data_IF_720360157047
#
_entry.id   IF_720360157047
#
_cell.length_a   1.000
_cell.length_b   1.000
_cell.length_c   1.000
_cell.angle_alpha   90.00
_cell.angle_beta   90.00
_cell.angle_gamma   90.00
#
_symmetry.space_group_name_H-M   'P 1'
#
loop_
_entity.id
_entity.type
_entity.pdbx_description
1 polymer ?
#
# COMPACT_ATOMS: atom_id res chain seq x y z
N UNK A 1 -16.08 -3.82 9.60
CA UNK A 1 -15.14 -2.73 9.04
C UNK A 1 -13.88 -3.05 9.16
N UNK A 2 -13.26 -4.03 8.23
CA UNK A 2 -11.91 -3.99 8.54
C UNK A 2 -10.47 -3.27 8.48
N UNK A 3 -10.24 -2.90 9.20
CA UNK A 3 -9.01 -2.09 9.57
C UNK A 3 -7.67 -2.44 8.28
N UNK A 4 -7.25 -1.72 7.44
CA UNK A 4 -5.94 -2.24 6.92
C UNK A 4 -4.78 -0.69 7.47
N UNK A 5 -4.10 -1.59 8.28
CA UNK A 5 -2.92 -1.84 8.74
C UNK A 5 -1.82 -1.95 7.46
N UNK A 6 -0.74 -0.96 6.81
CA UNK A 6 0.12 -0.76 5.75
C UNK A 6 1.33 -1.11 6.46
N UNK A 7 1.85 -2.41 6.44
CA UNK A 7 3.41 -2.59 7.12
C UNK A 7 4.59 -1.63 6.15
N UNK A 8 4.87 -0.78 6.47
CA UNK A 8 5.93 0.13 5.66
C UNK A 8 7.29 -0.44 5.77
N UNK A 9 7.59 -1.58 4.00
CA UNK A 9 8.46 -2.34 4.11
C UNK A 9 9.03 -1.19 3.15
N UNK A 10 10.52 -1.13 3.62
CA UNK A 10 11.92 0.15 2.78
C UNK A 10 11.78 -0.05 1.19
N UNK A 11 11.01 -1.05 0.59
CA UNK A 11 11.03 -0.64 -1.34
C UNK A 11 10.28 0.03 -1.46
N UNK A 12 8.91 0.41 -0.87
CA UNK A 12 7.51 1.69 -1.04
C UNK A 12 8.50 2.83 -1.22
N UNK A 13 9.06 3.33 -0.44
CA UNK A 13 9.87 4.57 -0.76
C UNK A 13 10.57 4.62 -1.92
N UNK A 14 11.36 3.70 -2.35
CA UNK A 14 11.87 3.49 -3.60
C UNK A 14 11.19 3.80 -4.83
N UNK A 15 10.00 2.85 -4.57
CA UNK A 15 8.75 3.05 -6.02
C UNK A 15 8.11 4.10 -6.04
N UNK A 16 7.92 5.06 -4.79
CA UNK A 16 7.27 5.99 -4.77
C UNK A 16 8.17 7.02 -5.51
N UNK A 17 9.08 6.99 -4.71
CA UNK A 17 9.97 8.29 -5.56
C UNK A 17 10.18 8.07 -6.82
N UNK A 18 10.62 6.67 -7.77
CA UNK A 18 10.73 6.62 -9.17
C UNK A 18 9.22 6.95 -9.86
N UNK A 19 7.88 6.53 -9.26
CA UNK A 19 6.56 7.23 -9.76
C UNK A 19 6.59 8.91 -9.12
N UNK A 20 7.22 9.13 -8.63
CA UNK A 20 6.83 11.17 -8.41
C UNK A 20 8.22 11.72 -9.40
N UNK A 21 9.29 10.82 -9.79
CA UNK A 21 10.16 11.92 -10.52
C UNK A 21 9.53 11.37 -12.04
N UNK A 22 9.03 10.29 -12.21
CA UNK A 22 8.72 9.87 -14.04
C UNK A 22 7.55 10.91 -14.21
N UNK A 23 6.56 11.23 -13.01
CA UNK A 23 4.99 12.02 -13.25
C UNK A 23 6.10 13.59 -13.25
N UNK A 24 6.83 14.26 -12.38
CA UNK A 24 7.54 15.30 -12.79
C UNK A 24 8.24 15.40 -14.10
N UNK A 25 8.95 14.83 -14.63
CA UNK A 25 9.74 14.67 -15.65
C UNK A 25 8.08 14.72 -16.89
N UNK A 26 6.84 14.39 -16.69
CA UNK A 26 6.12 14.36 -17.60
C UNK A 26 5.24 15.54 -17.41
N UNK A 27 5.23 15.87 -16.30
CA UNK A 27 4.36 17.50 -15.88
C UNK A 27 5.17 18.52 -16.71
N UNK A 28 6.36 18.60 -16.13
CA UNK A 28 7.53 19.81 -17.04
C UNK A 28 7.07 19.33 -18.76
N UNK A 29 7.47 18.50 -19.57
CA UNK A 29 6.58 18.27 -20.74
C UNK A 29 5.68 18.75 -20.93
N UNK A 30 4.52 18.77 -20.31
CA UNK A 30 3.31 19.11 -20.43
C UNK A 30 3.36 20.84 -20.24
N UNK A 31 3.73 21.46 -19.14
CA UNK A 31 3.92 22.39 -19.29
C UNK A 31 4.63 23.36 -20.68
N UNK A 32 5.34 22.89 -20.96
CA UNK A 32 6.12 23.18 -22.34
C UNK A 32 5.09 22.83 -23.56
N UNK A 33 4.49 22.02 -23.67
CA UNK A 33 3.47 21.72 -24.90
C UNK A 33 2.38 22.73 -24.59
N UNK A 34 2.03 23.64 -23.07
CA UNK A 34 1.23 24.06 -23.01
C UNK A 34 1.61 25.49 -23.33
N UNK A 35 3.01 26.25 -23.24
CA UNK A 35 3.39 27.08 -23.19
C UNK A 35 3.71 27.48 -24.60
N UNK A 36 4.03 26.30 -25.38
CA UNK A 36 3.72 26.51 -26.72
C UNK A 36 2.65 26.76 -27.69
N UNK A 37 1.55 26.21 -27.19
CA UNK A 37 0.22 26.26 -27.49
C UNK A 37 -0.09 25.15 -28.17
N UNK A 38 0.70 24.32 -28.16
CA UNK A 38 0.77 22.55 -28.40
C UNK A 38 -1.20 22.07 -28.69
N UNK A 39 -1.39 22.08 -27.35
CA UNK A 39 -2.88 21.96 -26.67
C UNK A 39 -3.69 22.76 -27.55
N UNK A 40 -3.36 23.86 -27.66
CA UNK A 40 -4.70 24.90 -28.41
C UNK A 40 -4.49 24.91 -30.16
N UNK A 41 -4.11 23.88 -30.59
CA UNK A 41 -3.57 23.75 -31.98
C UNK A 41 -5.20 23.20 -32.29
N UNK A 42 -5.52 23.46 -33.79
CA UNK A 42 -6.90 22.64 -33.96
C UNK A 42 -6.79 21.52 -34.59
N UNK A 43 -5.06 21.08 -35.39
CA UNK A 43 -5.10 19.46 -35.18
C UNK A 43 -3.51 18.92 -34.29
N UNK A 44 -4.38 18.68 -32.95
CA UNK A 44 -3.66 18.73 -31.67
C UNK A 44 -2.82 17.52 -32.30
N UNK A 45 -3.00 16.15 -32.87
CA UNK A 45 -2.29 14.81 -32.94
C UNK A 45 -1.24 15.30 -33.93
N UNK A 46 -1.09 16.40 -34.64
CA UNK A 46 0.05 17.12 -35.99
C UNK A 46 1.07 17.53 -35.04
N UNK A 47 0.32 18.60 -34.48
CA UNK A 47 1.29 19.51 -33.94
C UNK A 47 2.07 18.73 -32.37
N UNK A 48 1.56 17.84 -31.43
CA UNK A 48 2.33 16.82 -30.75
C UNK A 48 3.00 15.84 -31.73
N UNK A 49 3.23 15.17 -32.46
CA UNK A 49 3.89 14.44 -33.73
C UNK A 49 5.13 15.42 -34.12
N UNK A 50 4.66 16.63 -34.26
CA UNK A 50 6.03 17.48 -34.30
C UNK A 50 6.71 18.07 -33.12
N UNK A 51 6.07 18.27 -32.64
CA UNK A 51 6.88 18.86 -30.87
C UNK A 51 7.74 17.29 -30.07
N UNK A 52 7.62 16.70 -30.44
CA UNK A 52 7.98 15.15 -29.66
C UNK A 52 9.30 15.27 -30.69
N UNK A 53 9.16 15.32 -32.09
CA UNK A 53 10.79 15.34 -32.81
C UNK A 53 11.53 16.70 -32.90
N UNK A 54 11.00 17.94 -32.43
CA UNK A 54 11.70 19.03 -32.03
C UNK A 54 12.75 18.74 -30.92
N UNK A 55 14.04 19.73 -30.94
CA UNK A 55 14.87 19.52 -30.37
C UNK A 55 14.62 20.81 -29.49
N UNK A 56 15.03 20.24 -28.12
CA UNK A 56 14.53 21.49 -26.81
C UNK A 56 15.89 21.04 -26.25
N UNK A 57 17.11 21.96 -26.39
CA UNK A 57 18.74 21.77 -25.52
C UNK A 57 18.02 22.37 -23.85
N UNK A 58 17.27 22.67 -23.51
CA UNK A 58 17.04 23.61 -22.19
C UNK A 58 16.58 22.70 -21.27
N UNK A 59 15.72 21.22 -21.54
CA UNK A 59 14.63 20.75 -20.91
C UNK A 59 15.26 20.39 -19.45
N UNK A 60 16.66 19.53 -19.13
CA UNK A 60 17.38 19.40 -18.38
C UNK A 60 18.56 19.19 -17.83
N UNK A 61 19.91 19.38 -18.90
CA UNK A 61 21.26 19.25 -19.00
C UNK A 61 21.63 19.85 -19.33
N UNK A 62 21.55 20.85 -20.29
CA UNK A 62 22.11 21.38 -21.62
C UNK A 62 23.02 20.54 -23.57
N UNK A 63 22.24 19.18 -22.63
CA UNK A 63 22.04 18.27 -24.01
C UNK A 63 21.02 18.32 -24.59
N UNK A 64 21.53 18.85 -25.99
CA UNK A 64 20.60 19.33 -27.06
C UNK A 64 19.57 17.88 -27.77
N UNK A 65 19.14 17.28 -26.24
CA UNK A 65 17.95 15.96 -26.76
C UNK A 65 16.56 16.69 -27.02
N UNK A 66 15.61 15.35 -27.85
CA UNK A 66 14.83 15.47 -28.33
C UNK A 66 13.40 15.26 -27.29
N UNK A 67 12.39 15.74 -27.15
CA UNK A 67 11.14 15.48 -26.64
C UNK A 67 11.09 14.57 -26.29
N UNK A 68 10.86 13.42 -27.17
CA UNK A 68 11.05 12.06 -27.55
C UNK A 68 11.63 11.41 -26.15
N UNK A 69 13.17 11.55 -25.94
CA UNK A 69 13.78 11.06 -24.87
C UNK A 69 13.20 10.96 -23.88
N UNK A 70 12.89 12.43 -23.37
CA UNK A 70 12.20 12.88 -22.24
C UNK A 70 10.71 12.19 -21.65
N UNK A 71 9.67 11.65 -22.66
CA UNK A 71 8.85 11.34 -22.75
C UNK A 71 9.16 10.07 -22.38
N UNK A 72 9.49 9.15 -23.35
CA UNK A 72 10.04 7.99 -23.57
C UNK A 72 10.53 7.37 -21.48
N UNK A 73 11.51 7.78 -21.31
CA UNK A 73 12.37 8.26 -19.94
C UNK A 73 11.26 8.59 -19.01
N UNK A 74 10.61 9.23 -19.14
CA UNK A 74 9.36 9.43 -17.70
C UNK A 74 8.18 8.54 -17.48
N UNK A 75 7.84 7.78 -18.72
CA UNK A 75 7.13 6.22 -18.90
C UNK A 75 8.07 5.38 -18.63
N UNK A 76 9.05 4.93 -18.59
CA UNK A 76 9.75 3.79 -18.73
C UNK A 76 9.67 3.79 -16.75
N UNK A 77 9.91 5.18 -16.18
CA UNK A 77 9.98 5.20 -14.83
C UNK A 77 8.30 5.36 -14.34
N UNK A 78 7.49 5.64 -14.74
CA UNK A 78 6.29 5.54 -14.14
C UNK A 78 5.99 3.98 -14.49
N UNK A 79 5.98 3.26 -15.47
CA UNK A 79 6.17 1.43 -15.35
C UNK A 79 6.44 1.18 -14.90
N UNK A 80 7.90 1.32 -14.36
CA UNK A 80 8.82 0.54 -13.33
C UNK A 80 8.25 0.68 -12.02
N UNK A 81 7.93 1.94 -11.78
CA UNK A 81 7.80 2.82 -10.12
C UNK A 81 5.64 2.04 -9.91
N UNK A 82 5.20 2.00 -10.63
CA UNK A 82 3.74 1.12 -10.72
C UNK A 82 3.98 -0.32 -10.73
N UNK A 83 4.89 -0.67 -11.13
CA UNK A 83 5.02 -1.89 -11.16
C UNK A 83 5.89 -2.68 -9.55
N UNK A 84 6.42 -1.73 -8.87
CA UNK A 84 7.86 -1.80 -8.23
C UNK A 84 6.14 -1.51 -6.94
N UNK A 85 5.42 -0.43 -6.87
CA UNK A 85 4.68 -0.37 -6.20
C UNK A 85 3.10 -1.60 -5.61
N UNK A 86 3.18 -1.63 -7.36
CA UNK A 86 2.25 -3.53 -7.44
C UNK A 86 2.19 -4.17 -6.74
N UNK A 87 3.42 -4.79 -7.09
CA UNK A 87 4.36 -6.00 -6.77
C UNK A 87 4.59 -5.78 -5.19
N UNK A 88 4.89 -4.78 -4.68
CA UNK A 88 5.21 -4.46 -3.17
C UNK A 88 3.90 -3.91 -2.41
N UNK A 89 2.63 -3.84 -3.26
CA UNK A 89 1.48 -3.74 -2.44
C UNK A 89 1.17 -5.23 -1.77
N UNK A 90 1.86 -6.15 -0.92
CA UNK A 90 1.42 -6.91 -0.28
C UNK A 90 0.60 -5.93 0.47
N UNK A 91 -0.97 -6.08 0.21
CA UNK A 91 -1.98 -6.05 0.67
C UNK A 91 -2.11 -7.17 1.67
N UNK A 92 -1.61 -7.37 3.28
CA UNK A 92 -1.68 -8.14 4.26
C UNK A 92 -3.44 -7.28 4.50
N UNK A 93 -4.51 -8.50 4.50
CA UNK A 93 -5.22 -8.23 5.24
C UNK A 93 -4.87 -8.31 6.51
N UNK A 94 -5.14 -7.14 7.31
CA UNK A 94 -5.55 -7.19 8.92
C UNK A 94 -6.18 -8.63 8.88
N UNK A 95 -5.78 -9.21 9.32
CA UNK A 95 -6.00 -10.08 10.27
C UNK A 95 -7.56 -9.84 10.92
N UNK A 96 -8.74 -11.12 10.14
CA UNK A 96 -9.73 -11.72 10.71
C UNK A 96 -10.08 -11.34 11.76
N UNK A 97 -10.52 -10.62 12.63
CA UNK A 97 -10.47 -10.84 13.80
C UNK A 97 -11.80 -11.55 14.73
N UNK A 98 -11.42 -11.95 15.01
CA UNK A 98 -12.62 -13.01 15.40
C UNK A 98 -12.89 -12.97 16.57
N UNK A 99 -14.19 -12.71 17.15
CA UNK A 99 -14.37 -12.97 18.06
C UNK A 99 -14.40 -14.00 18.86
N UNK A 100 -13.81 -14.18 19.94
CA UNK A 100 -13.60 -15.38 20.69
C UNK A 100 -14.39 -15.39 22.39
N UNK A 101 -15.15 -16.10 22.49
CA UNK A 101 -15.83 -16.19 23.73
C UNK A 101 -15.06 -16.80 24.43
N UNK A 102 -14.72 -16.43 26.05
CA UNK A 102 -13.52 -17.12 26.58
C UNK A 102 -14.32 -17.62 27.95
N UNK A 103 -13.58 -18.57 28.36
CA UNK A 103 -14.19 -18.87 29.96
C UNK A 103 -12.89 -19.28 30.85
N UNK A 104 -13.91 -18.35 32.37
CA UNK A 104 -12.54 -18.83 33.26
C UNK A 104 -13.08 -20.34 34.05
N UNK A 105 -11.73 -21.15 34.11
CA UNK A 105 -12.10 -22.19 34.37
C UNK A 105 -12.57 -22.73 36.36
N UNK A 106 -12.54 -21.52 36.81
CA UNK A 106 -12.66 -21.26 38.65
C UNK A 106 -14.50 -20.90 38.56
N UNK A 107 -14.65 -19.65 38.25
CA UNK A 107 -15.98 -18.92 38.85
C UNK A 107 -17.05 -19.35 37.21
N UNK A 108 -16.89 -19.93 36.49
CA UNK A 108 -17.32 -20.12 35.18
C UNK A 108 -17.88 -18.65 34.25
N UNK A 109 -17.11 -17.89 34.48
CA UNK A 109 -17.58 -16.32 33.57
C UNK A 109 -17.05 -16.49 32.29
N UNK A 110 -18.43 -16.28 31.13
CA UNK A 110 -17.52 -16.12 30.41
C UNK A 110 -17.58 -14.63 29.49
N UNK A 111 -16.69 -13.86 28.98
CA UNK A 111 -16.45 -12.44 28.18
C UNK A 111 -15.79 -12.78 26.67
N UNK A 112 -16.59 -12.20 26.08
CA UNK A 112 -16.02 -11.78 24.27
C UNK A 112 -15.19 -11.02 24.57
N UNK A 113 -13.43 -11.95 23.55
CA UNK A 113 -12.61 -10.97 23.18
C UNK A 113 -12.36 -11.03 21.99
N UNK A 114 -11.61 -9.54 21.34
CA UNK A 114 -11.32 -9.56 19.81
C UNK A 114 -9.97 -10.47 19.63
N UNK A 115 -9.83 -11.04 19.18
CA UNK A 115 -8.38 -11.78 19.05
C UNK A 115 -8.08 -12.26 17.09
N UNK A 116 -7.34 -11.72 16.38
CA UNK A 116 -6.87 -11.83 15.31
C UNK A 116 -6.48 -13.53 14.99
N UNK A 117 -7.07 -13.92 14.01
CA UNK A 117 -7.09 -15.22 13.79
C UNK A 117 -5.74 -15.98 13.54
N UNK A 118 -4.83 -15.04 12.74
CA UNK A 118 -3.16 -15.26 12.70
C UNK A 118 -2.46 -15.38 14.18
N UNK A 119 -3.39 -14.51 14.93
CA UNK A 119 -2.86 -15.27 16.84
C UNK A 119 -3.51 -16.35 17.42
N UNK A 120 -5.08 -16.61 16.87
CA UNK A 120 -5.37 -17.89 17.24
C UNK A 120 -4.20 -19.33 16.64
N UNK A 121 -4.09 -19.19 15.17
CA UNK A 121 -3.28 -20.07 14.45
C UNK A 121 -1.59 -19.96 15.65
N UNK A 122 -1.06 -19.13 16.15
CA UNK A 122 0.20 -18.91 16.13
C UNK A 122 0.38 -19.57 17.50
N UNK A 123 -1.05 -19.50 18.55
CA UNK A 123 -1.27 -19.91 19.74
C UNK A 123 -1.36 -21.54 20.09
N UNK A 124 -1.79 -21.89 18.29
CA UNK A 124 -1.59 -23.38 18.09
C UNK A 124 -2.98 -23.84 18.57
N UNK A 125 -4.32 -22.80 18.35
CA UNK A 125 -5.80 -22.98 18.40
C UNK A 125 -5.93 -24.18 16.60
N UNK A 126 -5.94 -25.26 16.60
CA UNK A 126 -7.84 -25.76 17.56
C UNK A 126 -7.19 -26.25 18.62
N UNK A 127 -5.66 -26.64 18.56
CA UNK A 127 -5.30 -27.85 19.41
C UNK A 127 -4.83 -27.25 20.93
N UNK A 128 -4.68 -25.84 20.84
CA UNK A 128 -4.36 -25.11 22.49
C UNK A 128 -5.55 -24.33 21.95
N UNK A 129 -6.63 -24.41 23.56
CA UNK A 129 -7.76 -23.66 23.83
C UNK A 129 -7.75 -23.06 25.08
N UNK A 130 -6.46 -22.93 25.11
CA UNK A 130 -5.99 -21.71 26.93
C UNK A 130 -5.19 -21.02 25.81
N UNK A 131 -6.00 -19.76 26.43
CA UNK A 131 -4.61 -18.33 26.52
C UNK A 131 -3.62 -18.26 27.68
N UNK A 132 -2.94 -16.95 27.26
CA UNK A 132 -1.70 -16.57 28.29
C UNK A 132 -2.20 -16.31 29.79
N UNK A 133 -1.79 -16.29 30.54
CA UNK A 133 -2.08 -16.12 32.48
C UNK A 133 -2.39 -14.59 32.00
N UNK A 134 -4.22 -14.42 32.32
CA UNK A 134 -4.51 -12.79 33.05
C UNK A 134 -5.79 -12.94 33.96
N UNK A 135 -5.73 -11.83 34.63
CA UNK A 135 -6.56 -11.61 35.82
C UNK A 135 -7.77 -11.66 35.55
N UNK A 136 -8.80 -12.24 36.05
CA UNK A 136 -10.33 -12.85 35.55
C UNK A 136 -11.11 -11.27 36.43
N UNK A 137 -11.62 -10.65 35.59
CA UNK A 137 -12.54 -9.29 36.12
C UNK A 137 -13.19 -10.22 37.68
N UNK A 138 -13.91 -11.71 37.54
CA UNK A 138 -14.76 -11.55 38.22
C UNK A 138 -14.16 -11.91 39.74
N UNK A 139 -13.38 -12.91 39.66
CA UNK A 139 -13.08 -13.81 40.62
C UNK A 139 -11.32 -12.74 41.31
N UNK A 140 -10.75 -12.21 40.26
CA UNK A 140 -9.36 -11.22 40.74
C UNK A 140 -8.21 -11.94 40.93
N UNK A 141 -8.64 -13.51 40.18
CA UNK A 141 -7.51 -14.59 40.42
C UNK A 141 -6.59 -14.45 38.79
N UNK A 142 -5.60 -14.91 38.84
CA UNK A 142 -4.53 -15.11 37.55
C UNK A 142 -5.07 -16.50 37.03
N UNK A 143 -5.93 -16.48 36.20
CA UNK A 143 -6.20 -17.44 35.17
C UNK A 143 -5.59 -17.58 33.65
N UNK A 144 -5.23 -19.10 33.16
CA UNK A 144 -5.76 -19.35 31.98
C UNK A 144 -7.19 -19.27 31.10
N UNK A 145 -7.78 -18.36 30.72
CA UNK A 145 -9.21 -18.67 29.88
C UNK A 145 -9.26 -19.99 29.20
N UNK A 146 -10.19 -20.27 29.18
CA UNK A 146 -10.44 -21.27 28.28
C UNK A 146 -11.15 -20.54 26.98
N UNK A 147 -10.98 -21.41 25.86
CA UNK A 147 -12.28 -20.55 24.54
C UNK A 147 -12.77 -21.73 24.41
N UNK A 148 -13.95 -21.52 24.20
CA UNK A 148 -15.21 -21.95 24.46
C UNK A 148 -15.60 -21.93 22.62
N UNK A 149 -16.01 -20.44 22.62
CA UNK A 149 -16.83 -20.15 21.14
C UNK A 149 -15.91 -19.09 20.07
N UNK A 150 -15.81 -19.30 18.86
CA UNK A 150 -15.24 -18.99 18.16
C UNK A 150 -16.70 -18.35 17.09
N UNK A 151 -16.76 -17.18 17.33
CA UNK A 151 -17.53 -16.61 16.01
C UNK A 151 -17.39 -15.88 15.31
N UNK A 152 -17.60 -16.89 13.66
CA UNK A 152 -17.05 -16.41 12.54
C UNK A 152 -17.48 -14.65 11.93
#
# INVERSE_FOLDING_TARGET
MGMTVLKKKTGYALGLLLSAFGVLLLLVTLWKWWDIGVLTSPDIMLAVSESLWAEYPEIAFGVGLMIVHYVTVGVVFLIVGVVILVIRREKIRVAEEVAVTLSCPYCKNQWREHISKAQLEHMGYPKVRTLSRRKCSKCAKFIRPKIVTVDK
#
